data_IF_308908943087
#
_entry.id   IF_308908943087
#
_cell.length_a   1.000
_cell.length_b   1.000
_cell.length_c   1.000
_cell.angle_alpha   90.00
_cell.angle_beta   90.00
_cell.angle_gamma   90.00
#
_symmetry.space_group_name_H-M   'P 1'
#
loop_
_entity.id
_entity.type
_entity.pdbx_description
1 polymer ?
#
# COMPACT_ATOMS: atom_id res chain seq x y z
N UNK A 1 1.55 -7.98 9.32
CA UNK A 1 1.46 -6.87 9.44
C UNK A 1 1.37 -6.31 11.01
N UNK A 2 0.19 -6.77 11.39
CA UNK A 2 0.09 -6.77 13.00
C UNK A 2 1.32 -6.42 13.99
N UNK A 3 2.34 -7.26 13.90
CA UNK A 3 3.53 -7.03 14.82
C UNK A 3 4.90 -5.84 13.80
N UNK A 4 4.39 -5.17 12.82
CA UNK A 4 4.98 -4.41 12.35
C UNK A 4 4.21 -2.90 12.96
N UNK A 5 2.81 -3.25 12.88
CA UNK A 5 2.02 -1.82 13.49
C UNK A 5 2.22 -1.55 14.58
N UNK A 6 2.59 -3.01 15.75
CA UNK A 6 2.72 -2.70 16.90
C UNK A 6 4.07 -2.23 17.25
N UNK A 7 5.21 -2.37 16.48
CA UNK A 7 6.43 -1.61 16.41
C UNK A 7 7.03 -0.31 16.01
N UNK A 8 5.94 0.10 14.94
CA UNK A 8 5.85 0.95 14.44
C UNK A 8 5.16 2.11 16.08
N UNK A 9 3.56 1.59 16.56
CA UNK A 9 3.30 2.37 17.97
C UNK A 9 4.36 2.61 18.81
N UNK A 10 5.04 1.41 18.94
CA UNK A 10 6.29 1.69 20.05
C UNK A 10 7.02 2.88 20.23
N UNK A 11 7.54 3.11 18.79
CA UNK A 11 8.56 3.74 18.18
C UNK A 11 7.44 5.29 18.31
N UNK A 12 7.05 5.64 17.85
CA UNK A 12 5.61 6.72 17.91
C UNK A 12 5.65 7.09 19.44
N UNK A 13 5.25 6.23 20.46
CA UNK A 13 5.41 6.55 21.64
C UNK A 13 6.78 6.53 22.08
N UNK A 14 7.28 6.61 21.70
CA UNK A 14 9.05 6.58 22.75
C UNK A 14 9.08 8.19 22.09
N UNK A 15 9.13 8.76 21.10
CA UNK A 15 9.26 10.16 20.46
C UNK A 15 8.48 10.97 21.26
N UNK A 16 6.80 10.34 21.65
CA UNK A 16 5.95 12.14 22.26
C UNK A 16 6.56 11.66 23.61
N UNK A 17 7.32 10.52 24.27
CA UNK A 17 7.76 10.31 25.86
C UNK A 17 8.70 11.30 25.84
N UNK A 18 9.91 11.36 25.17
CA UNK A 18 11.39 11.76 25.12
C UNK A 18 11.20 12.97 25.98
N UNK A 19 12.09 12.67 27.12
CA UNK A 19 12.45 13.49 28.34
C UNK A 19 13.33 14.85 27.92
N UNK A 20 13.41 15.20 26.66
CA UNK A 20 14.39 15.81 25.91
C UNK A 20 14.08 16.50 24.42
N UNK A 21 14.32 17.48 23.67
CA UNK A 21 14.46 17.76 22.56
C UNK A 21 15.18 16.66 21.68
N UNK A 22 16.19 16.77 21.96
CA UNK A 22 17.47 16.11 21.45
C UNK A 22 16.87 14.44 21.30
N UNK A 23 16.67 14.27 22.63
CA UNK A 23 15.78 12.81 22.49
C UNK A 23 14.88 12.33 21.82
N UNK A 24 13.62 13.56 21.66
CA UNK A 24 12.70 13.76 20.98
C UNK A 24 12.97 13.50 18.95
N UNK A 25 14.19 14.25 18.70
CA UNK A 25 14.19 14.27 17.31
C UNK A 25 15.13 12.89 17.23
N UNK A 26 15.94 12.14 17.84
CA UNK A 26 16.50 10.79 17.59
C UNK A 26 14.83 9.82 17.70
N UNK A 27 14.07 9.85 18.75
CA UNK A 27 13.21 8.87 18.52
C UNK A 27 12.33 8.93 17.37
N UNK A 28 12.10 10.64 16.57
CA UNK A 28 10.92 10.67 15.13
C UNK A 28 12.43 10.28 14.48
N UNK A 29 13.28 10.52 14.10
CA UNK A 29 14.60 9.64 13.40
C UNK A 29 13.99 8.06 13.45
N UNK A 30 14.17 7.59 14.66
CA UNK A 30 13.80 6.16 14.50
C UNK A 30 12.87 5.50 14.07
N UNK A 31 11.69 6.43 14.61
CA UNK A 31 10.39 6.38 13.98
C UNK A 31 10.40 6.31 12.05
N UNK A 32 10.86 7.15 11.66
CA UNK A 32 10.71 7.39 10.38
C UNK A 32 11.81 6.31 9.21
N UNK A 33 13.08 6.34 9.99
CA UNK A 33 13.88 4.81 9.98
C UNK A 33 13.55 3.50 9.83
N UNK A 34 12.47 3.03 10.91
CA UNK A 34 11.63 2.05 10.83
C UNK A 34 10.82 1.87 9.50
N UNK A 35 10.15 3.34 8.86
CA UNK A 35 9.05 2.97 8.02
C UNK A 35 10.27 3.00 6.55
N UNK A 36 11.08 3.64 6.17
CA UNK A 36 12.28 3.40 5.25
C UNK A 36 12.36 2.20 4.83
N UNK A 37 13.23 1.45 6.01
CA UNK A 37 13.54 0.57 6.53
C UNK A 37 12.77 -0.43 5.87
N UNK A 38 11.70 -0.83 6.64
CA UNK A 38 10.41 -1.60 6.10
C UNK A 38 9.91 -1.80 5.02
N UNK A 39 10.21 -2.73 3.98
CA UNK A 39 9.80 -2.62 2.69
C UNK A 39 8.04 -2.30 2.18
N UNK A 40 7.48 -3.25 2.82
CA UNK A 40 5.95 -2.85 3.25
C UNK A 40 5.73 -1.81 3.36
N UNK A 41 6.51 -1.01 4.48
CA UNK A 41 5.47 0.57 4.69
C UNK A 41 6.13 1.32 3.72
N UNK A 42 7.65 1.18 3.53
CA UNK A 42 7.94 2.16 2.20
C UNK A 42 6.90 1.97 0.98
N UNK A 43 6.11 1.09 0.88
CA UNK A 43 5.89 0.82 -0.41
C UNK A 43 4.44 1.21 -0.20
N UNK A 44 4.11 1.53 0.58
CA UNK A 44 2.98 2.56 1.48
C UNK A 44 3.34 4.16 1.33
N UNK A 45 4.00 4.29 1.46
CA UNK A 45 4.91 5.86 1.37
C UNK A 45 5.11 5.99 -0.06
N UNK A 46 5.74 5.10 -0.76
CA UNK A 46 5.69 5.71 -2.37
C UNK A 46 4.49 5.88 -3.44
N UNK A 47 3.75 4.93 -2.47
CA UNK A 47 2.39 4.89 -3.78
C UNK A 47 1.76 6.13 -2.80
N UNK A 48 1.79 6.69 -1.76
CA UNK A 48 1.40 8.12 -1.23
C UNK A 48 2.24 9.14 -2.08
N UNK A 49 3.54 8.99 -2.60
CA UNK A 49 4.17 9.94 -3.23
C UNK A 49 3.65 10.57 -4.76
N UNK A 50 3.38 9.18 -4.83
CA UNK A 50 3.13 8.77 -6.58
C UNK A 50 1.52 9.88 -6.87
N UNK A 51 0.86 8.94 -6.08
CA UNK A 51 -1.03 9.70 -5.90
C UNK A 51 -0.66 11.22 -5.55
N UNK A 52 0.12 11.72 -4.72
CA UNK A 52 0.59 13.05 -4.66
C UNK A 52 0.95 14.24 -5.96
N UNK A 53 2.49 13.27 -6.22
CA UNK A 53 2.73 13.64 -8.09
C UNK A 53 1.64 13.60 -8.85
N UNK A 54 1.14 12.81 -9.21
CA UNK A 54 -0.43 12.29 -10.03
C UNK A 54 -1.04 13.76 -9.81
N UNK A 55 -1.86 13.57 -8.86
CA UNK A 55 -2.55 15.48 -8.42
C UNK A 55 -1.57 16.57 -8.53
N UNK A 56 -1.17 16.45 -8.09
CA UNK A 56 0.02 17.68 -7.91
C UNK A 56 -0.24 17.99 -9.86
N UNK A 57 0.50 17.54 -10.19
CA UNK A 57 0.74 17.24 -11.87
C UNK A 57 -0.72 18.11 -12.66
N UNK A 58 -1.76 17.53 -12.42
CA UNK A 58 -3.14 17.07 -12.97
C UNK A 58 -3.45 18.54 -12.16
N UNK A 59 -3.26 19.83 -10.86
CA UNK A 59 -3.39 21.19 -10.69
C UNK A 59 -2.95 22.46 -11.76
N UNK A 60 -0.92 21.65 -11.76
CA UNK A 60 -0.38 22.33 -12.69
C UNK A 60 -0.57 22.60 -13.93
N UNK A 61 -1.36 21.77 -14.09
CA UNK A 61 -2.02 21.55 -15.99
C UNK A 61 -3.72 22.55 -15.79
N UNK A 62 -4.07 22.50 -14.84
CA UNK A 62 -5.29 23.14 -14.26
C UNK A 62 -4.99 24.87 -14.72
N UNK A 63 -3.65 25.06 -13.98
CA UNK A 63 -2.74 26.65 -13.84
C UNK A 63 -3.00 27.01 -14.85
N UNK A 64 -2.51 26.25 -15.97
CA UNK A 64 -2.41 27.06 -17.29
C UNK A 64 -3.69 27.50 -17.90
N UNK A 65 -4.97 26.93 -17.73
CA UNK A 65 -6.60 27.52 -18.06
C UNK A 65 -7.02 28.76 -17.45
N UNK A 66 -7.56 29.70 -17.54
CA UNK A 66 -7.43 30.83 -17.12
C UNK A 66 -8.20 31.05 -16.14
N UNK A 67 -8.65 32.24 -15.49
CA UNK A 67 -9.26 32.63 -14.33
C UNK A 67 -10.48 32.14 -14.17
N UNK A 68 -11.40 31.58 -14.42
CA UNK A 68 -12.66 31.40 -14.07
C UNK A 68 -12.79 30.32 -13.37
N UNK A 69 -11.98 29.70 -12.88
CA UNK A 69 -11.81 28.67 -12.41
C UNK A 69 -11.13 28.35 -10.96
N UNK A 70 -11.03 29.84 -10.29
CA UNK A 70 -11.06 29.91 -8.80
C UNK A 70 -11.26 29.20 -7.65
N UNK A 71 -12.64 28.99 -7.76
CA UNK A 71 -12.85 28.43 -6.59
C UNK A 71 -13.10 26.87 -6.92
N UNK A 72 -12.73 26.10 -8.22
CA UNK A 72 -12.52 25.00 -8.29
C UNK A 72 -11.01 24.41 -8.09
N UNK A 73 -10.02 25.33 -8.14
CA UNK A 73 -8.90 25.37 -7.78
C UNK A 73 -8.51 25.38 -6.48
N UNK A 74 -9.15 26.17 -5.44
CA UNK A 74 -9.06 26.14 -4.23
C UNK A 74 -9.50 24.96 -3.24
N UNK A 75 -10.93 24.72 -3.95
CA UNK A 75 -11.53 23.62 -3.57
C UNK A 75 -10.48 21.87 -4.12
N UNK A 76 -9.87 21.90 -5.15
CA UNK A 76 -8.73 20.96 -5.31
C UNK A 76 -7.57 21.32 -4.84
N UNK A 77 -6.85 22.51 -4.26
CA UNK A 77 -5.86 22.61 -3.25
C UNK A 77 -6.05 22.19 -1.54
N UNK A 78 -7.04 22.05 -1.75
CA UNK A 78 -7.81 22.23 -0.28
C UNK A 78 -8.06 20.90 -0.12
N UNK A 79 -8.53 19.75 -1.08
CA UNK A 79 -8.23 18.21 -1.07
C UNK A 79 -7.36 17.78 -0.80
N UNK A 80 -6.22 18.50 -2.17
CA UNK A 80 -4.40 17.56 -1.90
C UNK A 80 -3.91 18.00 -0.76
N UNK A 81 -4.30 18.92 -0.03
CA UNK A 81 -3.44 19.63 1.68
C UNK A 81 -3.99 18.53 2.53
N UNK A 82 -5.27 17.94 2.05
CA UNK A 82 -5.99 16.84 3.46
C UNK A 82 -5.84 15.24 3.49
N UNK A 83 -5.26 15.11 1.41
CA UNK A 83 -5.34 14.24 1.12
C UNK A 83 -4.24 12.89 0.74
N UNK A 84 -3.03 14.12 1.53
CA UNK A 84 -1.85 13.62 0.69
C UNK A 84 -0.85 13.19 2.03
N UNK A 85 -0.65 12.00 2.44
CA UNK A 85 0.69 11.55 3.57
C UNK A 85 1.99 12.36 2.88
N UNK A 86 2.01 12.75 2.09
CA UNK A 86 3.50 13.32 1.66
C UNK A 86 3.28 14.52 1.89
N UNK A 87 2.07 15.62 2.12
CA UNK A 87 2.12 17.11 1.65
C UNK A 87 2.90 18.21 2.51
N UNK A 88 2.45 17.61 3.78
CA UNK A 88 2.81 18.28 4.81
C UNK A 88 3.57 18.09 5.90
N UNK A 89 3.61 17.10 6.94
CA UNK A 89 3.63 16.24 7.75
C UNK A 89 5.12 15.15 7.72
N UNK A 90 4.92 14.65 7.21
CA UNK A 90 6.09 13.44 6.76
C UNK A 90 7.18 14.37 5.89
N UNK A 91 6.99 15.14 4.76
CA UNK A 91 7.96 16.15 4.12
C UNK A 91 8.40 16.73 5.28
N UNK A 92 7.56 17.35 6.32
CA UNK A 92 8.48 18.32 6.75
C UNK A 92 9.20 17.29 8.18
N UNK A 93 8.53 16.60 8.60
CA UNK A 93 9.69 15.28 9.51
C UNK A 93 10.79 14.73 8.52
N UNK A 94 10.72 14.22 7.35
CA UNK A 94 11.58 14.01 6.54
C UNK A 94 12.93 14.55 6.45
N UNK A 95 12.66 16.03 6.03
CA UNK A 95 13.67 16.74 5.44
C UNK A 95 13.89 17.38 6.73
N UNK A 96 13.58 18.10 7.75
CA UNK A 96 13.79 19.03 8.56
C UNK A 96 14.47 17.88 9.95
N UNK A 97 14.43 16.81 10.21
CA UNK A 97 14.73 15.60 11.28
C UNK A 97 15.37 14.39 10.41
N UNK A 98 14.82 13.68 9.55
CA UNK A 98 15.47 12.32 9.62
C UNK A 98 16.64 12.98 8.46
N UNK A 99 16.61 13.69 7.32
CA UNK A 99 17.31 13.22 6.49
C UNK A 99 18.73 13.75 6.99
N UNK A 100 18.68 15.37 7.86
CA UNK A 100 20.36 15.69 8.22
C UNK A 100 20.82 14.77 9.62
N UNK A 101 20.20 13.98 10.16
CA UNK A 101 20.44 12.89 11.45
C UNK A 101 20.85 11.60 10.61
N UNK A 102 20.44 11.38 9.00
CA UNK A 102 20.79 10.47 8.73
C UNK A 102 21.72 10.31 8.12
N UNK A 103 22.23 11.78 7.22
CA UNK A 103 23.38 12.05 6.52
C UNK A 103 24.37 12.23 7.51
N UNK A 104 24.13 12.97 8.54
CA UNK A 104 25.41 13.11 10.22
C UNK A 104 25.39 11.31 10.41
N UNK A 105 24.55 10.75 10.69
CA UNK A 105 25.15 9.01 10.93
C UNK A 105 25.65 8.18 9.87
N UNK A 106 25.81 8.48 8.91
CA UNK A 106 26.46 8.17 7.34
C UNK A 106 27.83 9.05 7.03
N UNK A 107 27.91 10.21 7.30
CA UNK A 107 29.00 10.54 7.16
C UNK A 107 30.24 10.29 7.46
N UNK A 108 31.44 10.30 7.42
CA UNK A 108 33.33 10.39 8.29
C UNK A 108 33.68 11.44 8.66
N UNK A 109 33.18 12.63 8.21
CA UNK A 109 33.46 14.14 8.19
C UNK A 109 33.09 14.36 10.03
N UNK A 110 34.27 14.99 10.58
CA UNK A 110 34.40 15.32 12.36
C UNK A 110 33.21 16.30 12.24
N UNK A 111 32.80 16.41 13.23
CA UNK A 111 31.57 17.35 14.11
C UNK A 111 32.15 18.75 12.98
N UNK A 112 33.08 19.64 13.14
CA UNK A 112 33.37 20.42 13.15
C UNK A 112 32.97 21.10 11.59
N UNK A 113 32.84 19.84 10.79
CA UNK A 113 32.20 20.06 8.83
C UNK A 113 31.14 19.13 9.13
N UNK A 114 30.12 18.60 9.45
CA UNK A 114 28.83 17.51 9.50
C UNK A 114 28.03 19.19 9.37
N UNK A 115 26.63 18.78 8.83
CA UNK A 115 25.64 20.23 8.93
C UNK A 115 25.15 20.27 10.42
N UNK A 116 25.18 21.59 10.73
CA UNK A 116 24.71 22.26 12.13
C UNK A 116 23.66 21.95 12.52
N UNK A 117 22.88 21.95 11.72
CA UNK A 117 21.09 21.59 11.88
C UNK A 117 21.15 19.52 12.86
N UNK A 118 21.98 18.95 12.05
CA UNK A 118 21.86 17.30 12.72
C UNK A 118 22.63 17.62 14.18
N UNK A 119 23.65 18.28 14.44
CA UNK A 119 24.54 18.41 15.81
C UNK A 119 23.17 19.38 16.48
N UNK A 120 22.39 20.64 16.33
CA UNK A 120 21.64 21.12 17.07
C UNK A 120 20.46 19.95 17.30
N UNK A 121 19.91 19.20 16.63
CA UNK A 121 19.63 17.97 16.75
C UNK A 121 19.95 17.22 18.22
N UNK A 122 20.82 16.69 17.55
CA UNK A 122 21.58 15.72 18.68
C UNK A 122 22.29 16.23 19.58
N UNK A 123 22.99 17.25 19.84
CA UNK A 123 23.76 17.87 20.78
C UNK A 123 23.41 18.80 21.65
N UNK A 124 22.37 19.68 20.65
CA UNK A 124 21.91 21.05 21.41
C UNK A 124 22.99 22.05 21.15
N UNK A 125 22.28 23.42 21.11
CA UNK A 125 23.01 24.48 20.83
C UNK A 125 23.98 24.82 21.92
N UNK A 126 23.99 24.30 23.33
CA UNK A 126 25.20 24.84 24.17
C UNK A 126 26.70 23.71 24.16
N UNK A 127 26.32 22.40 23.91
CA UNK A 127 27.35 21.35 23.76
C UNK A 127 27.98 21.45 21.83
N UNK A 128 27.56 21.93 21.17
CA UNK A 128 28.73 22.64 19.68
C UNK A 128 29.56 23.69 19.93
N UNK A 129 30.87 22.59 19.62
CA UNK A 129 31.99 23.62 19.46
C UNK A 129 32.36 23.56 18.17
N UNK A 130 32.55 24.68 17.37
CA UNK A 130 32.36 24.70 16.07
C UNK A 130 33.10 25.95 15.36
N UNK A 131 34.61 25.25 14.86
CA UNK A 131 35.15 26.44 14.48
C UNK A 131 35.03 26.84 12.81
N UNK A 132 33.91 25.96 12.47
CA UNK A 132 33.41 26.67 10.46
C UNK A 132 32.24 27.43 10.76
N UNK A 133 31.29 27.10 12.26
CA UNK A 133 29.70 27.63 11.85
C UNK A 133 30.27 28.78 13.04
N UNK A 134 29.56 30.05 13.11
CA UNK A 134 30.04 31.19 13.81
C UNK A 134 28.75 30.84 14.73
N UNK A 135 28.60 31.32 16.23
CA UNK A 135 27.50 31.72 17.53
C UNK A 135 26.09 32.47 16.40
N UNK A 136 26.28 33.38 15.64
CA UNK A 136 24.99 33.80 14.98
C UNK A 136 24.02 32.99 13.83
N UNK A 137 25.61 31.95 13.40
CA UNK A 137 24.97 31.29 12.73
C UNK A 137 24.21 30.29 12.45
N UNK A 138 24.64 29.51 14.06
CA UNK A 138 24.21 28.62 14.89
C UNK A 138 22.89 28.87 15.49
N UNK A 139 22.69 30.11 15.91
CA UNK A 139 21.17 30.90 16.11
C UNK A 139 20.48 30.94 15.33
N UNK A 140 20.26 31.14 14.25
CA UNK A 140 19.52 30.85 12.99
C UNK A 140 19.08 29.58 12.77
N UNK A 141 19.62 28.91 12.41
CA UNK A 141 19.71 27.40 12.34
C UNK A 141 18.59 26.84 13.74
N UNK A 142 19.32 27.03 14.61
CA UNK A 142 18.31 26.97 15.99
C UNK A 142 17.16 27.32 16.35
N UNK A 143 16.83 28.24 15.32
CA UNK A 143 15.69 29.29 15.28
C UNK A 143 14.35 27.97 14.99
N UNK A 144 14.74 27.14 14.05
CA UNK A 144 14.16 26.30 13.96
C UNK A 144 13.62 24.94 14.33
N UNK A 145 14.32 25.01 15.69
CA UNK A 145 14.25 23.84 16.70
C UNK A 145 13.66 24.09 18.01
N UNK A 146 14.38 25.26 18.51
CA UNK A 146 14.37 26.17 20.27
C UNK A 146 12.79 26.44 19.55
N UNK A 147 12.14 25.90 20.54
CA UNK A 147 11.20 25.83 21.13
C UNK A 147 9.91 25.23 20.08
N UNK A 148 10.18 24.41 19.34
CA UNK A 148 9.77 24.33 18.48
C UNK A 148 8.88 22.65 18.37
N UNK A 149 9.38 22.25 19.59
CA UNK A 149 9.40 20.72 19.56
C UNK A 149 7.97 20.49 19.48
N UNK A 150 7.23 21.00 19.81
CA UNK A 150 4.95 20.95 19.74
C UNK A 150 4.90 21.07 18.59
N UNK A 151 5.45 21.84 17.47
CA UNK A 151 4.86 22.42 16.23
C UNK A 151 5.30 20.60 15.62
N UNK A 152 6.47 20.10 15.72
CA UNK A 152 7.22 18.63 15.35
C UNK A 152 6.44 17.56 16.30
N UNK A 153 6.02 17.36 17.11
CA UNK A 153 4.79 16.85 17.72
C UNK A 153 3.52 16.46 17.47
N UNK A 154 3.22 17.71 16.91
CA UNK A 154 1.56 17.94 16.34
C UNK A 154 1.66 17.24 14.93
N UNK A 155 3.08 17.50 14.50
CA UNK A 155 3.27 17.16 12.48
C UNK A 155 3.41 15.19 13.03
N UNK A 156 4.12 14.87 13.59
CA UNK A 156 4.30 13.25 13.99
C UNK A 156 2.70 12.80 14.13
N UNK A 157 1.89 13.63 15.03
CA UNK A 157 0.56 13.19 15.38
C UNK A 157 -0.17 12.71 14.12
N UNK A 158 -0.40 13.77 13.48
CA UNK A 158 -0.94 13.75 12.24
C UNK A 158 -0.35 12.87 11.32
N UNK A 159 0.85 12.92 11.08
CA UNK A 159 1.48 11.71 10.01
C UNK A 159 1.08 10.52 10.42
N UNK A 160 0.94 10.32 11.66
CA UNK A 160 0.45 9.11 12.44
C UNK A 160 -0.78 8.18 12.30
N UNK A 161 -1.37 9.05 12.54
CA UNK A 161 -3.36 8.82 12.23
C UNK A 161 -2.91 8.26 10.88
N UNK A 162 -2.65 9.46 9.85
CA UNK A 162 -3.24 9.26 8.32
C UNK A 162 -2.48 8.24 7.90
N UNK A 163 -1.08 7.49 8.15
CA UNK A 163 0.03 6.26 8.07
C UNK A 163 -0.98 5.15 8.94
N UNK A 164 -1.52 5.30 9.42
CA UNK A 164 -2.46 3.73 10.57
C UNK A 164 -3.68 3.54 9.37
N UNK A 165 -4.13 4.72 8.98
CA UNK A 165 -5.17 4.84 8.18
C UNK A 165 -4.86 3.81 6.44
N UNK A 166 -3.77 4.29 6.22
CA UNK A 166 -3.28 3.86 5.00
C UNK A 166 -2.98 2.62 4.75
N UNK A 167 -2.04 1.94 6.40
CA UNK A 167 -1.73 0.75 6.66
C UNK A 167 -3.11 -0.38 6.53
N UNK A 168 -4.77 0.33 6.90
CA UNK A 168 -5.80 -0.49 7.30
C UNK A 168 -6.32 -0.35 6.35
N UNK A 169 -5.59 0.60 5.13
CA UNK A 169 -6.68 -0.11 3.82
C UNK A 169 -5.77 -0.77 2.86
N UNK A 170 -4.72 -0.82 3.23
CA UNK A 170 -3.87 -2.18 2.94
C UNK A 170 -4.37 -3.54 3.56
N UNK A 171 -4.78 -3.55 4.38
CA UNK A 171 -5.33 -4.31 5.19
C UNK A 171 -6.57 -4.72 4.88
N UNK A 172 -7.25 -3.73 4.52
CA UNK A 172 -9.12 -4.40 4.47
C UNK A 172 -8.74 -4.66 2.67
N UNK A 173 -8.27 -4.39 2.08
CA UNK A 173 -7.60 -4.66 0.41
C UNK A 173 -7.68 -6.30 0.04
N UNK A 174 -7.09 -7.09 1.27
CA UNK A 174 -7.01 -8.45 1.63
C UNK A 174 -8.25 -8.74 2.13
N UNK A 175 -9.32 -8.10 2.23
CA UNK A 175 -10.81 -9.28 2.79
C UNK A 175 -10.80 -10.38 1.33
N UNK A 176 -10.00 -11.19 1.21
CA UNK A 176 -10.74 -12.17 0.12
C UNK A 176 -12.20 -12.30 -0.41
N UNK A 177 -12.57 -12.14 -1.39
CA UNK A 177 -14.08 -12.07 -1.83
C UNK A 177 -14.56 -13.38 -1.21
N UNK A 178 -15.80 -12.95 -1.15
CA UNK A 178 -16.88 -14.17 -1.12
C UNK A 178 -17.22 -14.87 -2.25
N UNK A 179 -16.51 -15.91 -2.80
CA UNK A 179 -17.03 -16.59 -3.66
C UNK A 179 -17.70 -17.43 -3.62
N UNK A 180 -18.71 -17.89 -3.98
CA UNK A 180 -19.71 -19.48 -4.34
C UNK A 180 -20.55 -19.11 -5.84
N UNK A 181 -21.11 -20.71 -6.25
CA UNK A 181 -21.17 -21.24 -6.94
C UNK A 181 -22.49 -21.82 -7.01
N UNK A 182 -23.50 -20.74 -7.66
CA UNK A 182 -25.22 -21.49 -7.69
C UNK A 182 -25.10 -22.51 -8.81
N UNK A 183 -24.95 -23.14 -8.65
CA UNK A 183 -24.89 -24.50 -9.77
C UNK A 183 -26.48 -24.54 -10.38
N UNK A 184 -27.48 -24.19 -9.96
CA UNK A 184 -28.54 -24.40 -10.64
C UNK A 184 -29.01 -23.11 -11.41
N UNK A 185 -28.37 -21.94 -10.79
CA UNK A 185 -28.67 -21.05 -12.36
C UNK A 185 -27.27 -20.82 -13.18
N UNK A 186 -26.19 -21.07 -12.38
CA UNK A 186 -24.82 -21.21 -13.18
C UNK A 186 -24.43 -19.55 -13.26
N UNK A 187 -24.38 -19.47 -11.92
CA UNK A 187 -23.67 -18.11 -11.34
C UNK A 187 -22.78 -17.73 -10.52
N UNK A 188 -21.72 -17.85 -11.03
CA UNK A 188 -20.97 -17.20 -10.08
C UNK A 188 -20.65 -16.07 -9.15
N UNK A 189 -21.28 -16.36 -7.83
CA UNK A 189 -21.27 -14.74 -7.26
C UNK A 189 -19.75 -14.64 -6.08
N UNK A 190 -19.22 -13.57 -6.72
CA UNK A 190 -17.82 -12.89 -6.15
C UNK A 190 -18.54 -11.64 -5.12
N UNK A 191 -18.74 -11.91 -4.02
CA UNK A 191 -18.96 -10.68 -3.29
C UNK A 191 -20.00 -10.08 -3.39
N UNK A 192 -20.92 -9.18 -3.41
CA UNK A 192 -22.21 -8.03 -4.49
C UNK A 192 -22.16 -8.67 -5.89
N UNK A 193 -21.34 -8.94 -6.96
CA UNK A 193 -20.99 -9.29 -8.25
C UNK A 193 -21.44 -10.69 -8.87
N UNK A 194 -22.41 -10.78 -9.56
CA UNK A 194 -22.92 -11.91 -10.31
C UNK A 194 -22.13 -12.49 -11.53
N UNK A 195 -21.77 -13.38 -12.02
CA UNK A 195 -20.78 -13.75 -12.94
C UNK A 195 -22.26 -14.84 -13.68
N UNK A 196 -22.45 -14.55 -14.81
CA UNK A 196 -23.17 -15.16 -15.60
C UNK A 196 -22.72 -16.10 -16.54
N UNK A 197 -22.78 -17.63 -16.26
CA UNK A 197 -21.97 -18.46 -16.60
C UNK A 197 -22.73 -19.19 -17.75
N UNK A 198 -23.57 -19.28 -18.13
CA UNK A 198 -24.47 -19.68 -19.39
C UNK A 198 -25.29 -18.40 -19.84
N UNK A 199 -25.45 -18.42 -21.16
CA UNK A 199 -26.53 -17.48 -21.79
C UNK A 199 -28.07 -17.96 -21.85
N UNK A 200 -28.03 -19.59 -22.28
CA UNK A 200 -29.01 -20.34 -22.95
C UNK A 200 -29.65 -21.69 -22.46
N UNK A 201 -30.42 -22.36 -21.98
CA UNK A 201 -30.65 -23.63 -21.75
C UNK A 201 -30.30 -24.63 -21.50
N UNK A 202 -28.86 -24.88 -21.86
CA UNK A 202 -27.48 -26.08 -21.73
C UNK A 202 -26.91 -25.45 -21.03
N UNK A 203 -26.02 -26.41 -20.21
CA UNK A 203 -25.09 -26.52 -19.18
C UNK A 203 -23.10 -26.28 -20.45
N UNK A 204 -22.43 -25.22 -19.84
CA UNK A 204 -21.69 -25.59 -21.29
C UNK A 204 -20.66 -25.89 -20.46
N UNK A 205 -19.19 -26.57 -21.06
CA UNK A 205 -17.95 -27.07 -19.94
C UNK A 205 -17.68 -26.21 -18.60
N UNK A 206 -17.79 -24.62 -18.71
CA UNK A 206 -17.62 -23.51 -17.74
C UNK A 206 -18.38 -24.06 -16.64
N UNK A 207 -19.42 -24.68 -16.67
CA UNK A 207 -20.12 -24.59 -15.99
C UNK A 207 -19.89 -25.68 -14.79
N UNK A 208 -19.16 -26.89 -15.89
CA UNK A 208 -19.27 -27.95 -14.66
C UNK A 208 -17.50 -28.37 -14.00
N UNK A 209 -17.00 -27.36 -14.89
CA UNK A 209 -15.55 -26.79 -14.13
C UNK A 209 -15.63 -26.25 -13.03
N UNK A 210 -16.46 -25.55 -12.99
CA UNK A 210 -16.83 -24.33 -11.79
C UNK A 210 -17.58 -25.59 -10.53
N UNK A 211 -19.05 -25.93 -11.02
CA UNK A 211 -19.22 -27.30 -10.04
C UNK A 211 -18.56 -28.06 -9.84
N UNK A 212 -16.97 -28.61 -9.98
CA UNK A 212 -16.39 -29.48 -9.87
C UNK A 212 -15.29 -28.42 -8.54
N UNK A 213 -14.92 -27.55 -8.86
CA UNK A 213 -14.22 -26.61 -7.91
C UNK A 213 -15.14 -26.39 -6.94
N UNK A 214 -16.28 -26.17 -7.10
CA UNK A 214 -17.03 -26.18 -5.65
C UNK A 214 -17.65 -27.06 -5.21
N UNK A 215 -17.96 -27.78 -5.29
CA UNK A 215 -18.64 -29.68 -4.59
C UNK A 215 -17.49 -30.07 -3.97
N UNK A 216 -16.03 -30.07 -4.64
CA UNK A 216 -15.08 -30.94 -4.04
C UNK A 216 -14.35 -29.93 -2.86
N UNK A 217 -14.52 -31.02 -1.31
CA UNK A 217 -13.80 -30.13 -0.06
C UNK A 217 -12.46 -29.53 -0.23
N UNK A 218 -11.97 -30.10 -0.95
CA UNK A 218 -10.66 -30.14 -1.39
C UNK A 218 -10.47 -28.95 -2.72
N UNK A 219 -11.37 -28.68 -3.84
CA UNK A 219 -11.39 -28.09 -4.94
C UNK A 219 -11.23 -26.38 -4.59
N UNK A 220 -11.31 -25.69 -3.87
CA UNK A 220 -11.22 -24.57 -3.23
C UNK A 220 -9.58 -24.62 -2.75
N UNK A 221 -8.86 -25.50 -2.27
CA UNK A 221 -7.84 -25.25 -1.54
C UNK A 221 -6.16 -26.21 -2.38
N UNK A 222 -7.01 -26.74 -4.04
CA UNK A 222 -6.01 -27.88 -4.24
C UNK A 222 -5.94 -27.97 -5.89
N UNK A 223 -5.29 -28.55 -6.20
CA UNK A 223 -5.00 -28.58 -7.91
C UNK A 223 -6.68 -29.42 -8.28
N UNK A 224 -7.11 -28.79 -9.68
CA UNK A 224 -8.62 -29.81 -10.07
C UNK A 224 -7.82 -30.20 -11.16
N UNK A 225 -7.81 -31.42 -11.37
CA UNK A 225 -6.66 -31.77 -12.74
C UNK A 225 -8.34 -32.28 -13.67
N UNK A 226 -7.81 -31.56 -15.59
CA UNK A 226 -8.82 -32.00 -16.05
C UNK A 226 -8.87 -33.13 -16.14
N UNK A 227 -7.92 -34.27 -15.73
CA UNK A 227 -8.70 -35.51 -15.80
C UNK A 227 -9.77 -35.97 -15.24
N UNK A 228 -9.54 -35.45 -13.59
CA UNK A 228 -10.55 -35.76 -12.59
C UNK A 228 -11.96 -35.50 -13.31
N UNK A 229 -11.64 -33.84 -13.67
CA UNK A 229 -13.09 -33.12 -13.97
C UNK A 229 -13.89 -34.20 -14.89
N UNK A 230 -12.88 -34.23 -16.07
CA UNK A 230 -13.64 -35.29 -17.57
C UNK A 230 -14.32 -36.50 -16.55
N UNK A 231 -13.75 -37.40 -16.22
CA UNK A 231 -14.12 -38.74 -15.26
C UNK A 231 -15.03 -38.09 -14.24
N UNK A 232 -15.42 -37.10 -13.51
CA UNK A 232 -16.66 -37.13 -12.47
C UNK A 232 -17.55 -36.51 -13.46
N UNK A 233 -17.13 -35.09 -13.92
CA UNK A 233 -18.27 -34.80 -14.90
C UNK A 233 -19.29 -34.76 -16.32
N UNK A 234 -18.43 -35.57 -16.96
CA UNK A 234 -18.55 -35.94 -18.49
C UNK A 234 -18.32 -37.65 -18.40
N UNK A 235 -18.29 -38.32 -17.76
CA UNK A 235 -18.17 -39.88 -17.88
C UNK A 235 -18.10 -40.58 -19.26
N UNK A 236 -19.05 -39.96 -20.01
CA UNK A 236 -19.18 -40.78 -21.82
C UNK A 236 -19.50 -39.67 -23.03
N UNK A 237 -18.71 -38.34 -22.83
CA UNK A 237 -18.93 -37.32 -23.45
C UNK A 237 -17.48 -37.21 -24.02
N UNK A 238 -17.06 -36.82 -25.33
CA UNK A 238 -15.95 -36.59 -26.03
C UNK A 238 -15.63 -35.64 -25.70
N UNK A 239 -15.02 -35.20 -24.03
CA UNK A 239 -14.28 -33.88 -24.07
C UNK A 239 -13.02 -34.30 -23.45
N UNK A 240 -11.89 -33.45 -24.06
CA UNK A 240 -10.41 -32.90 -24.04
C UNK A 240 -10.25 -32.70 -22.92
N UNK A 241 -8.86 -32.54 -22.56
CA UNK A 241 -7.96 -31.61 -21.69
C UNK A 241 -8.34 -30.16 -22.37
N UNK A 242 -8.27 -29.81 -23.53
CA UNK A 242 -7.38 -28.99 -24.45
C UNK A 242 -9.54 -27.79 -24.14
N UNK A 243 -10.31 -28.91 -24.35
CA UNK A 243 -11.92 -28.09 -23.94
C UNK A 243 -11.78 -27.24 -22.87
N UNK A 244 -11.95 -27.97 -21.86
CA UNK A 244 -11.53 -27.76 -20.72
C UNK A 244 -10.49 -26.13 -20.38
N UNK A 245 -9.31 -26.09 -20.85
CA UNK A 245 -8.30 -25.40 -20.80
C UNK A 245 -8.88 -24.05 -21.48
N UNK A 246 -9.41 -24.16 -22.45
CA UNK A 246 -10.48 -23.08 -22.51
C UNK A 246 -11.47 -22.68 -22.55
N UNK A 247 -12.66 -23.74 -21.60
CA UNK A 247 -13.43 -23.19 -20.73
C UNK A 247 -13.07 -22.94 -18.93
N UNK A 248 -11.46 -22.78 -18.93
CA UNK A 248 -11.17 -22.37 -17.77
C UNK A 248 -10.71 -21.14 -18.40
N UNK A 249 -10.18 -20.57 -19.46
CA UNK A 249 -10.17 -19.09 -20.15
C UNK A 249 -11.26 -18.40 -20.10
N UNK A 250 -12.27 -19.10 -20.34
CA UNK A 250 -13.41 -18.25 -20.76
C UNK A 250 -14.05 -17.70 -19.18
N UNK A 251 -14.08 -18.76 -18.36
CA UNK A 251 -14.40 -18.29 -17.32
C UNK A 251 -13.65 -17.02 -16.41
N UNK A 252 -12.23 -17.30 -16.82
CA UNK A 252 -11.44 -16.03 -16.15
C UNK A 252 -11.40 -14.77 -16.57
N UNK A 253 -11.93 -14.87 -18.26
CA UNK A 253 -12.55 -13.49 -18.90
C UNK A 253 -13.25 -12.90 -18.37
N UNK A 254 -14.81 -13.81 -18.21
CA UNK A 254 -16.06 -13.09 -17.94
C UNK A 254 -16.23 -13.00 -16.17
N UNK A 255 -15.42 -13.57 -15.41
CA UNK A 255 -14.78 -12.96 -14.05
C UNK A 255 -14.15 -11.57 -14.22
N UNK A 256 -13.21 -11.20 -15.00
CA UNK A 256 -12.59 -10.02 -15.35
C UNK A 256 -13.62 -9.11 -15.51
N UNK A 257 -13.97 -9.51 -16.75
CA UNK A 257 -14.96 -8.55 -17.05
C UNK A 257 -16.53 -7.66 -16.57
N UNK A 258 -17.37 -8.85 -15.74
CA UNK A 258 -18.75 -8.37 -14.86
C UNK A 258 -17.43 -8.78 -13.56
N UNK A 259 -16.69 -8.85 -12.80
CA UNK A 259 -16.33 -8.70 -11.70
C UNK A 259 -15.32 -8.00 -11.27
N UNK A 260 -14.12 -7.66 -12.31
CA UNK A 260 -13.19 -6.81 -12.35
C UNK A 260 -11.85 -7.59 -11.71
N UNK A 261 -12.00 -8.70 -11.69
CA UNK A 261 -10.40 -9.87 -11.16
C UNK A 261 -9.96 -10.38 -12.38
N UNK A 262 -8.87 -9.80 -12.36
CA UNK A 262 -7.99 -10.63 -12.95
C UNK A 262 -7.42 -11.73 -12.69
N UNK A 263 -6.75 -13.32 -13.79
CA UNK A 263 -6.38 -14.06 -13.30
C UNK A 263 -6.70 -15.02 -12.23
N UNK A 264 -8.82 -14.96 -12.76
CA UNK A 264 -9.50 -15.61 -11.06
C UNK A 264 -9.07 -17.02 -11.17
N UNK A 265 -8.94 -17.82 -12.21
CA UNK A 265 -8.15 -19.61 -12.39
C UNK A 265 -6.65 -19.21 -12.73
N UNK A 266 -5.98 -20.11 -11.97
CA UNK A 266 -4.98 -20.47 -12.04
C UNK A 266 -4.74 -21.71 -13.19
N UNK A 267 -4.62 -21.28 -14.18
CA UNK A 267 -4.85 -22.47 -15.41
C UNK A 267 -2.89 -23.37 -16.53
N UNK A 268 -3.26 -24.25 -16.37
CA UNK A 268 -1.91 -25.26 -16.64
C UNK A 268 -2.63 -26.35 -17.62
N UNK A 269 -1.93 -26.04 -18.83
CA UNK A 269 -1.75 -27.09 -19.86
C UNK A 269 -0.97 -28.41 -20.26
N UNK A 270 -1.50 -29.41 -20.83
CA UNK A 270 -0.79 -30.08 -21.02
C UNK A 270 -1.45 -31.90 -20.54
N UNK A 271 -0.01 -32.73 -20.59
CA UNK A 271 -0.36 -33.93 -20.34
C UNK A 271 -1.09 -34.08 -19.01
N UNK A 272 -0.48 -33.43 -18.02
CA UNK A 272 -0.99 -32.93 -16.09
C UNK A 272 -1.76 -31.63 -16.43
N UNK A 273 -2.68 -31.40 -17.31
CA UNK A 273 -3.22 -29.87 -17.12
C UNK A 273 -4.23 -29.98 -16.16
N UNK A 274 -4.49 -28.66 -15.14
CA UNK A 274 -5.24 -28.78 -13.89
C UNK A 274 -5.67 -26.87 -13.73
N UNK A 275 -6.41 -26.61 -13.31
CA UNK A 275 -7.33 -25.74 -12.69
C UNK A 275 -7.39 -25.58 -11.18
N UNK A 276 -7.16 -24.04 -10.76
CA UNK A 276 -7.55 -24.03 -8.95
C UNK A 276 -7.62 -22.77 -9.44
N UNK A 277 -8.73 -22.01 -8.17
CA UNK A 277 -9.06 -20.44 -7.95
C UNK A 277 -7.31 -20.09 -7.45
N UNK A 278 -7.17 -18.83 -7.68
CA UNK A 278 -6.15 -18.27 -7.67
C UNK A 278 -6.03 -17.71 -5.99
N UNK A 279 -4.97 -18.07 -5.21
CA UNK A 279 -4.75 -18.04 -3.91
C UNK A 279 -4.87 -16.63 -3.20
N UNK A 280 -5.06 -15.45 -4.10
CA UNK A 280 -5.03 -14.37 -4.22
C UNK A 280 -6.53 -13.74 -3.47
N UNK A 281 -7.76 -15.13 -3.77
CA UNK A 281 -9.12 -14.90 -4.14
C UNK A 281 -9.95 -15.91 -2.71
N UNK A 282 -9.00 -16.26 -2.39
CA UNK A 282 -9.59 -17.58 -1.36
C UNK A 282 -9.15 -17.42 0.12
#
# INVERSE_FOLDING_TARGET
>A
MKDIVDRLKIRYEAALQSSSDSLFYQNVHAYIDFIVKTPVLSAIMDKGEEEYHNKHSEIVHVRALTDQKADEKEQLINRLERFSLFAAHYCTLLIKIYNPIEDYKNSTEPDAEQDPVALLMLKGIKNINTQRWGQKTLEIYNGHYDGKRKSYEDDLRQFHVDFLTEIEKVETIKEKPKISFDKENSILHIDDKDVHIKLKNDKPNDHYVLEYIFENEEGLKEKSFYSDIIKIKFEREKVDNMSLYRSCKAISRKVSEQAGLSNFLVIKSGKTGYTHINPDYL
#
